data_IF_251258006854
#
_entry.id   IF_251258006854
#
_cell.length_a   1.000
_cell.length_b   1.000
_cell.length_c   1.000
_cell.angle_alpha   90.00
_cell.angle_beta   90.00
_cell.angle_gamma   90.00
#
_symmetry.space_group_name_H-M   'P 1'
#
loop_
_entity.id
_entity.type
_entity.pdbx_description
1 polymer ?
#
# COMPACT_ATOMS: atom_id res chain seq x y z
N UNK A 1 26.18 -15.20 -3.70
CA UNK A 1 25.12 -16.30 -3.38
C UNK A 1 24.36 -15.49 -2.39
N UNK A 2 23.32 -14.85 -2.30
CA UNK A 2 21.96 -14.22 -1.71
C UNK A 2 21.02 -14.84 -1.56
N UNK A 3 21.29 -16.57 -1.24
CA UNK A 3 20.39 -17.78 -1.04
C UNK A 3 19.85 -17.96 0.11
N UNK A 4 19.90 -16.96 1.39
CA UNK A 4 19.25 -17.13 1.74
C UNK A 4 17.46 -17.49 2.70
N UNK A 5 17.45 -17.59 3.40
CA UNK A 5 15.74 -17.73 4.20
C UNK A 5 14.96 -16.66 3.62
N UNK A 6 14.99 -15.94 3.10
CA UNK A 6 14.47 -14.56 2.75
C UNK A 6 13.67 -14.68 1.12
N UNK A 7 14.82 -15.10 0.00
CA UNK A 7 14.29 -15.46 -1.04
C UNK A 7 14.57 -17.26 -1.40
N UNK A 8 14.05 -18.00 -0.47
CA UNK A 8 13.95 -19.40 -0.34
C UNK A 8 12.84 -19.80 -1.13
N UNK A 9 13.17 -20.39 -2.64
CA UNK A 9 11.92 -21.07 -2.96
C UNK A 9 11.66 -22.41 -2.27
N UNK A 10 12.33 -23.29 -1.61
CA UNK A 10 12.30 -23.99 -0.57
C UNK A 10 11.40 -23.89 0.73
N UNK A 11 11.55 -22.66 1.14
CA UNK A 11 10.59 -21.60 2.12
C UNK A 11 9.03 -21.78 2.02
N UNK A 12 9.06 -21.19 0.53
CA UNK A 12 7.81 -20.95 0.13
C UNK A 12 7.04 -22.33 -0.18
N UNK A 13 7.68 -22.89 -0.84
CA UNK A 13 6.81 -24.53 -0.81
C UNK A 13 6.67 -25.09 0.50
N UNK A 14 7.35 -25.27 1.15
CA UNK A 14 7.12 -25.96 2.63
C UNK A 14 6.25 -24.95 3.31
N UNK A 15 5.81 -23.65 3.10
CA UNK A 15 4.96 -22.90 3.87
C UNK A 15 3.81 -23.02 3.37
N UNK A 16 3.64 -23.48 1.52
CA UNK A 16 2.62 -23.81 1.09
C UNK A 16 1.98 -25.05 1.16
N UNK A 17 2.41 -26.13 1.32
CA UNK A 17 2.57 -27.06 1.67
C UNK A 17 1.76 -27.93 3.11
N UNK A 18 2.37 -27.17 4.10
CA UNK A 18 2.01 -27.12 5.08
C UNK A 18 0.64 -26.55 5.72
N UNK A 19 -0.27 -25.28 4.31
CA UNK A 19 -1.61 -24.59 4.55
C UNK A 19 -2.86 -25.60 3.93
N UNK A 20 -3.58 -25.79 4.46
CA UNK A 20 -4.85 -26.61 4.10
C UNK A 20 -5.06 -25.58 3.21
N UNK A 21 -6.09 -25.93 2.15
CA UNK A 21 -7.16 -25.32 1.33
C UNK A 21 -7.54 -24.27 1.93
N UNK A 22 -8.59 -24.80 3.38
CA UNK A 22 -9.97 -23.93 3.76
C UNK A 22 -8.91 -22.78 4.48
N UNK A 23 -7.58 -23.20 5.30
CA UNK A 23 -6.56 -22.33 5.19
C UNK A 23 -6.36 -21.19 4.29
N UNK A 24 -5.62 -21.64 3.19
CA UNK A 24 -5.27 -20.86 1.85
C UNK A 24 -6.80 -19.83 1.52
N UNK A 25 -7.87 -20.69 1.59
CA UNK A 25 -9.41 -19.24 1.60
C UNK A 25 -9.50 -18.29 2.50
N UNK A 26 -9.04 -18.17 3.64
CA UNK A 26 -8.88 -17.95 4.83
C UNK A 26 -7.63 -16.31 4.23
N UNK A 27 -6.62 -17.06 3.96
CA UNK A 27 -5.45 -15.99 2.96
C UNK A 27 -5.67 -15.43 2.30
N UNK A 28 -6.77 -15.93 1.21
CA UNK A 28 -7.23 -15.47 0.16
C UNK A 28 -8.03 -13.66 0.71
N UNK A 29 -8.95 -14.10 1.62
CA UNK A 29 -9.40 -12.82 2.41
C UNK A 29 -8.11 -11.96 2.75
N UNK A 30 -7.15 -12.20 3.32
CA UNK A 30 -6.40 -11.56 3.75
C UNK A 30 -5.62 -11.06 2.76
N UNK A 31 -5.35 -11.31 1.38
CA UNK A 31 -4.70 -10.62 0.53
C UNK A 31 -5.66 -9.87 0.14
N UNK A 32 -7.36 -9.76 -0.02
CA UNK A 32 -7.92 -9.19 -0.34
C UNK A 32 -7.59 -7.77 0.44
N UNK A 33 -7.77 -8.02 1.62
CA UNK A 33 -8.09 -6.44 2.31
C UNK A 33 -6.36 -5.74 2.54
N UNK A 34 -5.53 -6.74 1.81
CA UNK A 34 -4.20 -5.47 1.46
C UNK A 34 -4.57 -5.01 0.15
N UNK A 35 -5.22 -5.47 -1.05
CA UNK A 35 -5.08 -4.94 -2.42
C UNK A 35 -5.48 -3.19 -2.24
N UNK A 36 -5.16 -2.89 -3.24
CA UNK A 36 -5.26 -1.43 -3.92
C UNK A 36 -7.28 -0.95 -3.62
N UNK A 37 -7.71 -1.87 -4.31
CA UNK A 37 -9.65 -1.41 -3.63
C UNK A 37 -10.07 -1.57 -2.33
N UNK A 38 -9.27 -1.98 -1.78
CA UNK A 38 -10.09 -2.35 -0.09
C UNK A 38 -9.10 -0.83 0.59
N UNK A 39 -8.04 -0.58 0.69
CA UNK A 39 -6.80 0.63 0.78
C UNK A 39 -7.20 2.03 0.72
N UNK A 40 -7.65 2.23 -0.36
CA UNK A 40 -8.35 3.40 -1.25
C UNK A 40 -9.42 3.68 -1.28
N UNK A 41 -10.43 2.45 -1.30
CA UNK A 41 -12.17 2.69 -1.10
C UNK A 41 -12.11 3.08 0.44
N UNK A 42 -11.68 2.50 1.52
CA UNK A 42 -11.47 2.93 2.73
C UNK A 42 -10.99 4.72 3.30
N UNK A 43 -10.07 5.00 2.92
CA UNK A 43 -9.26 5.81 2.48
C UNK A 43 -10.22 7.12 1.80
N UNK A 44 -11.29 6.80 0.82
CA UNK A 44 -11.67 7.76 -0.05
C UNK A 44 -13.21 7.69 0.79
N UNK A 45 -13.75 6.90 1.56
CA UNK A 45 -14.49 7.20 2.68
C UNK A 45 -14.00 7.77 3.67
N UNK A 46 -12.87 7.44 4.14
CA UNK A 46 -12.19 8.15 5.50
C UNK A 46 -12.13 9.45 4.86
N UNK A 47 -11.88 10.27 3.48
CA UNK A 47 -11.78 11.41 3.36
C UNK A 47 -12.79 12.38 3.41
N UNK A 48 -14.02 11.62 3.03
CA UNK A 48 -15.12 12.43 2.89
C UNK A 48 -16.22 12.28 4.33
N UNK A 49 -15.23 11.71 5.40
CA UNK A 49 -15.83 11.84 6.80
C UNK A 49 -14.62 12.67 7.46
N UNK A 50 -14.16 13.58 7.39
CA UNK A 50 -12.93 14.59 8.23
C UNK A 50 -12.17 14.68 7.50
N UNK A 51 -11.85 16.30 7.64
CA UNK A 51 -10.70 16.83 6.52
C UNK A 51 -9.32 16.84 7.03
N UNK A 52 -9.19 16.35 8.12
CA UNK A 52 -7.54 15.63 8.31
C UNK A 52 -7.27 14.43 7.68
N UNK A 53 -7.73 13.64 7.17
CA UNK A 53 -7.96 12.62 6.47
C UNK A 53 -7.54 12.69 5.11
N UNK A 54 -7.79 14.16 4.22
CA UNK A 54 -7.10 14.22 2.68
C UNK A 54 -6.20 13.93 2.75
N UNK A 55 -4.64 13.58 3.50
CA UNK A 55 -3.34 13.10 3.51
C UNK A 55 -3.10 11.44 3.41
N UNK A 56 -3.93 10.72 3.31
CA UNK A 56 -4.63 9.40 3.08
C UNK A 56 -3.75 8.83 1.88
N UNK A 57 -4.66 9.85 1.10
CA UNK A 57 -4.71 9.51 -0.67
C UNK A 57 -3.58 9.73 -1.03
N UNK A 58 -3.03 10.94 -1.12
CA UNK A 58 -1.65 11.13 -1.54
C UNK A 58 -0.45 9.93 -1.10
N UNK A 59 -0.40 9.73 0.21
CA UNK A 59 0.81 9.08 1.23
C UNK A 59 0.46 7.76 0.29
N UNK A 60 -0.70 7.02 0.11
CA UNK A 60 -0.42 6.10 -0.34
C UNK A 60 -0.67 6.14 -1.96
N UNK A 61 -0.52 7.18 -2.61
CA UNK A 61 -0.20 6.91 -3.95
C UNK A 61 1.46 7.71 -4.03
N UNK A 62 2.42 7.80 -3.10
CA UNK A 62 3.48 8.14 -2.80
C UNK A 62 3.80 6.42 -2.61
N UNK A 63 3.39 5.67 -1.83
CA UNK A 63 3.77 4.19 -1.48
C UNK A 63 3.54 3.25 -2.97
N UNK A 64 2.59 3.34 -3.71
CA UNK A 64 2.51 2.89 -4.93
C UNK A 64 3.15 3.62 -6.14
N UNK A 65 3.69 4.60 -5.95
CA UNK A 65 4.21 5.10 -7.02
C UNK A 65 5.75 4.27 -7.07
N UNK A 66 5.85 4.40 -5.36
CA UNK A 66 7.31 3.99 -5.02
C UNK A 66 7.33 1.92 -5.23
N UNK A 67 6.59 1.95 -4.85
CA UNK A 67 6.97 -0.04 -5.04
C UNK A 67 7.06 -0.27 -6.37
N UNK A 68 6.03 0.82 -7.54
CA UNK A 68 5.86 0.52 -9.10
C UNK A 68 7.63 0.97 -9.76
N UNK A 69 7.97 1.74 -9.01
CA UNK A 69 9.43 2.20 -9.43
C UNK A 69 10.87 1.38 -9.48
N UNK A 70 10.28 1.14 -7.70
CA UNK A 70 11.75 -0.09 -7.27
C UNK A 70 11.52 -1.28 -8.09
N UNK A 71 9.73 -1.93 -8.72
CA UNK A 71 9.96 -3.25 -9.49
C UNK A 71 10.87 -3.57 -10.66
N UNK A 72 10.71 -1.75 -11.21
CA UNK A 72 12.44 -2.29 -12.49
C UNK A 72 13.19 -2.16 -11.74
N UNK A 73 14.05 -1.35 -10.56
CA UNK A 73 15.01 -2.03 -10.39
C UNK A 73 15.58 -3.01 -9.65
N UNK A 74 14.62 -4.09 -9.23
CA UNK A 74 14.68 -5.28 -8.75
C UNK A 74 14.28 -6.20 -9.58
N UNK A 75 14.77 -7.05 -10.31
CA UNK A 75 14.79 -7.63 -11.42
C UNK A 75 14.51 -9.30 -10.44
N UNK A 76 13.51 -9.56 -9.77
CA UNK A 76 13.64 -10.30 -9.17
C UNK A 76 12.32 -11.46 -9.38
N UNK A 77 12.68 -12.24 -9.99
CA UNK A 77 11.11 -13.18 -10.35
C UNK A 77 10.71 -13.08 -9.09
N UNK A 78 9.39 -14.11 -9.19
CA UNK A 78 8.85 -14.95 -8.62
C UNK A 78 8.72 -15.97 -8.52
N UNK A 79 8.35 -16.45 -6.78
CA UNK A 79 8.61 -18.04 -6.68
C UNK A 79 7.94 -18.75 -7.56
N UNK A 80 6.75 -18.74 -8.81
CA UNK A 80 5.97 -19.59 -9.45
C UNK A 80 5.65 -20.36 -8.80
N UNK A 81 5.65 -20.97 -7.97
CA UNK A 81 4.79 -21.84 -7.24
C UNK A 81 3.26 -21.67 -7.09
N UNK A 82 2.58 -23.25 -7.00
CA UNK A 82 1.07 -23.26 -7.24
C UNK A 82 0.55 -22.88 -5.73
N UNK A 83 0.49 -21.37 -5.10
CA UNK A 83 0.11 -21.47 -3.83
C UNK A 83 -1.31 -22.76 -3.34
N UNK A 84 -1.12 -22.57 -2.02
CA UNK A 84 -2.40 -23.51 -1.23
C UNK A 84 -3.66 -23.49 -1.82
N UNK A 85 -4.60 -22.45 -2.22
CA UNK A 85 -5.21 -22.30 -3.35
C UNK A 85 -5.25 -21.83 -4.73
N UNK A 86 -5.55 -23.52 -5.45
CA UNK A 86 -5.28 -23.83 -7.07
C UNK A 86 -6.56 -23.53 -7.65
N UNK A 87 -5.96 -23.35 -8.86
CA UNK A 87 -7.50 -22.64 -9.70
C UNK A 87 -8.68 -24.50 -10.13
N UNK A 88 -7.91 -25.91 -10.18
CA UNK A 88 -8.57 -26.76 -10.17
C UNK A 88 -9.30 -27.26 -8.83
N UNK A 89 -9.09 -26.64 -7.66
CA UNK A 89 -9.99 -26.83 -6.61
C UNK A 89 -11.44 -25.86 -5.58
N UNK A 90 -10.98 -24.37 -6.88
CA UNK A 90 -12.14 -23.51 -6.83
C UNK A 90 -13.29 -24.05 -7.98
N UNK A 91 -14.05 -23.26 -6.89
CA UNK A 91 -15.92 -23.17 -7.53
C UNK A 91 -15.38 -22.35 -8.82
N UNK A 92 -15.84 -22.37 -10.38
CA UNK A 92 -15.96 -21.63 -11.42
C UNK A 92 -15.72 -20.02 -10.93
N UNK A 93 -17.03 -19.58 -10.49
CA UNK A 93 -16.89 -18.27 -10.10
C UNK A 93 -16.00 -17.75 -9.38
N UNK A 94 -15.28 -18.43 -8.45
CA UNK A 94 -14.66 -17.93 -7.62
C UNK A 94 -13.29 -17.90 -8.08
N UNK A 95 -13.26 -18.10 -9.44
CA UNK A 95 -11.60 -18.39 -9.81
C UNK A 95 -10.97 -16.76 -10.38
N UNK A 96 -12.12 -15.91 -10.76
CA UNK A 96 -11.55 -14.39 -11.21
C UNK A 96 -11.40 -13.72 -9.52
N UNK A 97 -11.65 -14.33 -8.41
CA UNK A 97 -11.15 -13.78 -7.35
C UNK A 97 -9.66 -14.10 -6.91
N UNK A 98 -9.34 -15.67 -7.24
CA UNK A 98 -8.13 -15.97 -7.37
C UNK A 98 -7.07 -15.22 -8.25
N UNK A 99 -7.72 -15.43 -9.45
CA UNK A 99 -6.48 -14.54 -10.38
C UNK A 99 -6.08 -13.29 -10.21
N UNK A 100 -7.37 -11.87 -9.65
CA UNK A 100 -7.35 -10.79 -8.82
C UNK A 100 -6.11 -11.00 -8.05
N UNK A 101 -5.97 -11.81 -7.40
CA UNK A 101 -5.01 -11.96 -6.19
C UNK A 101 -3.97 -12.19 -6.54
N UNK A 102 -3.86 -13.20 -7.33
CA UNK A 102 -2.09 -13.85 -7.73
C UNK A 102 -1.87 -13.44 -9.18
N UNK A 103 -2.93 -12.69 -10.19
CA UNK A 103 -2.39 -12.22 -11.07
C UNK A 103 -1.57 -11.03 -11.59
N UNK A 104 0.11 -11.66 -11.62
CA UNK A 104 0.94 -10.04 -11.75
C UNK A 104 2.09 -10.28 -13.11
N UNK A 105 2.18 -9.37 -13.96
CA UNK A 105 3.04 -9.59 -14.68
C UNK A 105 4.44 -8.55 -14.27
N UNK A 106 4.63 -8.37 -12.91
CA UNK A 106 5.96 -7.57 -12.49
C UNK A 106 6.50 -8.30 -11.56
N UNK A 107 7.86 -8.23 -11.45
CA UNK A 107 9.04 -8.44 -10.27
C UNK A 107 8.03 -8.67 -9.14
N UNK A 108 8.86 -9.81 -8.44
CA UNK A 108 8.95 -9.93 -6.89
C UNK A 108 8.99 -9.01 -5.93
N UNK A 109 10.27 -8.03 -5.51
CA UNK A 109 10.75 -7.33 -5.11
C UNK A 109 10.19 -5.67 -5.08
N UNK A 110 9.77 -5.35 -4.49
CA UNK A 110 9.18 -5.40 -3.24
C UNK A 110 7.68 -5.58 -3.39
N UNK A 111 7.08 -6.48 -2.45
CA UNK A 111 5.69 -6.60 -2.12
C UNK A 111 4.95 -5.64 -1.83
N UNK A 112 4.12 -4.86 -3.12
CA UNK A 112 2.94 -4.01 -2.93
C UNK A 112 1.88 -4.26 -2.19
N UNK A 113 1.54 -5.37 -1.47
CA UNK A 113 0.64 -5.76 -0.81
C UNK A 113 1.12 -5.29 0.58
N UNK A 114 2.33 -5.55 0.95
CA UNK A 114 2.96 -5.60 2.11
C UNK A 114 3.38 -3.83 2.23
N UNK A 115 3.88 -3.08 1.54
CA UNK A 115 4.02 -1.64 1.09
C UNK A 115 2.58 -0.63 1.48
N UNK A 116 2.09 -1.30 0.92
CA UNK A 116 0.39 -0.96 1.31
C UNK A 116 -0.24 -0.69 2.74
N UNK A 117 -0.33 -2.07 3.01
CA UNK A 117 -1.26 -2.66 4.47
C UNK A 117 0.00 -1.51 5.61
N UNK A 118 1.27 -1.97 5.43
CA UNK A 118 2.53 -0.67 6.02
C UNK A 118 2.17 0.25 6.49
N UNK A 119 1.87 1.50 4.83
CA UNK A 119 1.49 2.91 5.32
C UNK A 119 0.16 2.88 6.12
N UNK A 120 -0.41 1.87 5.18
CA UNK A 120 -1.96 2.44 5.72
C UNK A 120 -2.47 2.06 7.20
N UNK A 121 -1.68 1.27 7.75
CA UNK A 121 -1.27 0.94 9.48
C UNK A 121 -0.80 2.03 9.67
N UNK A 122 0.34 2.94 9.29
CA UNK A 122 0.76 3.74 9.72
C UNK A 122 -0.40 5.26 10.07
N UNK A 123 -0.96 5.12 9.26
CA UNK A 123 -2.09 6.12 8.85
C UNK A 123 -3.22 5.86 9.76
N UNK A 124 -3.83 4.64 10.33
CA UNK A 124 -4.63 4.56 11.12
C UNK A 124 -4.09 4.08 12.42
N UNK A 125 -3.53 3.98 12.89
CA UNK A 125 -2.84 4.02 13.98
C UNK A 125 -2.24 5.49 14.39
N UNK A 126 -1.83 6.49 13.54
CA UNK A 126 -1.68 7.89 14.33
C UNK A 126 -2.76 9.05 13.98
N UNK A 127 -3.59 8.25 12.81
CA UNK A 127 -4.47 9.52 12.22
C UNK A 127 -6.00 9.17 12.68
N UNK A 128 -6.42 7.92 12.37
CA UNK A 128 -8.11 7.21 12.35
C UNK A 128 -9.26 7.65 13.44
N UNK A 129 -7.83 8.04 14.76
CA UNK A 129 -9.01 8.74 15.78
C UNK A 129 -10.00 7.47 16.35
N UNK A 130 -9.65 5.72 15.83
CA UNK A 130 -10.98 5.29 16.47
C UNK A 130 -10.55 3.92 17.22
N UNK A 131 -10.88 3.85 17.96
CA UNK A 131 -10.55 2.71 19.38
C UNK A 131 -9.08 3.60 19.94
N UNK A 132 -8.59 2.76 20.95
CA UNK A 132 -7.81 3.21 21.76
C UNK A 132 -6.42 2.87 20.97
N UNK A 133 -5.20 3.82 21.35
CA UNK A 133 -3.92 3.04 20.41
C UNK A 133 -3.42 2.05 20.66
N UNK A 134 -3.66 1.10 21.89
CA UNK A 134 -3.23 -0.11 21.84
C UNK A 134 -3.89 -1.26 20.80
N UNK A 135 -4.94 -1.20 20.81
CA UNK A 135 -6.18 -2.00 19.86
C UNK A 135 -5.80 -1.73 18.37
N UNK A 136 -5.41 -0.26 17.89
CA UNK A 136 -5.32 -0.07 16.34
C UNK A 136 -3.75 -0.41 16.70
N UNK A 137 -2.91 -0.26 17.37
CA UNK A 137 -1.26 -1.00 16.64
C UNK A 137 -1.60 -2.90 17.00
N UNK A 138 -2.35 -3.36 17.72
CA UNK A 138 -2.38 -4.47 17.62
C UNK A 138 -3.18 -5.35 16.46
N UNK A 139 -4.07 -4.41 15.98
CA UNK A 139 -4.91 -4.94 15.00
C UNK A 139 -4.03 -4.47 13.42
N UNK A 140 -3.59 -3.41 13.79
CA UNK A 140 -1.96 -2.88 12.49
C UNK A 140 -1.49 -4.25 12.11
N UNK A 141 -0.97 -4.74 13.49
CA UNK A 141 0.24 -5.86 13.45
C UNK A 141 0.02 -7.02 13.13
N UNK A 142 -1.36 -7.31 13.34
CA UNK A 142 -2.36 -8.59 12.59
C UNK A 142 -2.86 -8.50 11.17
N UNK A 143 -2.68 -7.03 10.62
CA UNK A 143 -3.46 -6.78 9.55
C UNK A 143 -1.79 -6.91 8.62
N UNK A 144 -0.71 -6.72 9.08
CA UNK A 144 0.31 -6.91 8.35
C UNK A 144 1.02 -8.16 8.26
N UNK A 145 0.74 -8.73 9.36
CA UNK A 145 1.41 -10.35 9.50
C UNK A 145 0.45 -11.12 8.61
N UNK A 146 -1.25 -10.80 8.51
CA UNK A 146 -1.74 -11.40 8.18
C UNK A 146 -2.14 -11.64 6.31
N UNK A 147 -1.57 -10.50 5.84
CA UNK A 147 -1.60 -9.90 4.49
C UNK A 147 -0.67 -10.11 3.96
N UNK A 148 0.63 -9.95 4.72
CA UNK A 148 2.06 -9.96 4.56
C UNK A 148 2.11 -11.64 4.45
N UNK A 149 1.68 -12.66 4.95
CA UNK A 149 1.83 -14.52 5.10
C UNK A 149 0.82 -14.83 4.09
N UNK A 150 -0.07 -13.82 4.06
CA UNK A 150 -0.77 -14.36 2.68
C UNK A 150 -0.38 -14.30 1.40
N UNK A 151 0.71 -13.47 0.75
CA UNK A 151 1.69 -13.68 -0.33
C UNK A 151 2.37 -14.72 -0.01
N UNK A 152 2.74 -15.40 0.86
CA UNK A 152 3.51 -16.96 1.02
C UNK A 152 2.87 -17.35 0.28
N UNK A 153 1.83 -17.88 1.40
CA UNK A 153 1.17 -18.88 1.31
C UNK A 153 0.31 -19.12 -0.43
N UNK A 154 -0.45 -17.72 -1.16
CA UNK A 154 -0.25 -17.56 -2.22
C UNK A 154 0.74 -18.16 -3.59
N UNK A 155 1.81 -18.17 -3.15
CA UNK A 155 2.83 -18.77 -4.02
C UNK A 155 3.28 -17.24 -4.70
N UNK A 156 3.44 -15.65 -4.43
CA UNK A 156 3.60 -15.21 -5.04
C UNK A 156 4.66 -14.25 -4.71
N UNK A 157 5.24 -14.07 -3.71
CA UNK A 157 6.26 -13.54 -2.87
C UNK A 157 6.92 -14.41 -2.22
N UNK A 158 8.34 -14.23 -1.87
CA UNK A 158 9.36 -14.44 -1.17
C UNK A 158 9.30 -13.92 0.29
N UNK A 159 9.64 -14.40 0.87
CA UNK A 159 9.88 -13.81 2.35
C UNK A 159 10.37 -12.23 2.57
N UNK A 160 11.31 -12.15 2.01
CA UNK A 160 12.25 -11.00 1.24
C UNK A 160 11.54 -9.92 1.22
N UNK A 161 10.86 -10.09 -0.19
CA UNK A 161 9.75 -9.48 -0.49
C UNK A 161 8.51 -8.70 0.68
N UNK A 162 8.33 -9.38 1.29
CA UNK A 162 7.31 -8.94 2.16
C UNK A 162 7.65 -8.19 3.14
N UNK A 163 9.11 -8.71 3.85
CA UNK A 163 9.67 -7.81 4.89
C UNK A 163 10.40 -6.17 4.84
N UNK A 164 11.10 -6.53 3.07
CA UNK A 164 11.40 -5.41 2.69
C UNK A 164 10.12 -4.09 2.37
N UNK A 165 8.97 -4.98 1.69
CA UNK A 165 7.92 -3.92 1.66
C UNK A 165 7.48 -3.77 3.05
N UNK A 166 7.34 -4.14 3.98
CA UNK A 166 6.97 -3.45 5.41
C UNK A 166 7.70 -2.67 5.73
N UNK A 167 9.06 -2.43 5.50
CA UNK A 167 9.91 -1.87 6.17
C UNK A 167 9.93 -0.53 5.40
N UNK A 168 9.54 -0.56 4.06
CA UNK A 168 9.54 0.14 3.06
C UNK A 168 8.34 1.08 3.46
N UNK A 169 7.73 0.59 3.66
CA UNK A 169 5.76 0.57 3.66
C UNK A 169 6.10 1.88 5.19
N UNK A 170 6.62 1.37 5.90
CA UNK A 170 6.85 2.12 7.38
C UNK A 170 7.02 3.47 7.16
N UNK A 171 8.83 3.04 6.80
CA UNK A 171 9.30 4.20 6.24
C UNK A 171 8.80 5.53 5.72
N UNK A 172 8.39 5.45 4.58
CA UNK A 172 7.31 6.03 3.88
C UNK A 172 6.27 6.98 4.47
N UNK A 173 5.26 6.13 4.73
CA UNK A 173 4.41 6.58 5.82
C UNK A 173 4.24 7.31 7.00
N UNK A 174 5.55 6.47 8.05
CA UNK A 174 6.16 7.65 9.03
C UNK A 174 6.36 9.20 8.86
N UNK A 175 7.73 9.32 7.55
CA UNK A 175 8.29 9.81 7.04
C UNK A 175 7.22 11.09 6.41
N UNK A 176 6.07 10.76 5.59
CA UNK A 176 5.09 11.63 5.01
C UNK A 176 4.41 12.13 6.75
N UNK A 177 3.87 11.02 7.05
CA UNK A 177 3.09 11.43 7.84
C UNK A 177 3.37 12.88 9.29
N UNK A 178 5.16 12.16 8.68
CA UNK A 178 5.72 13.52 10.01
C UNK A 178 5.78 14.93 9.13
N UNK A 179 5.91 14.78 7.70
CA UNK A 179 6.16 16.40 6.82
C UNK A 179 4.68 16.87 6.80
N UNK A 180 3.72 16.04 6.69
CA UNK A 180 2.41 16.34 7.08
C UNK A 180 2.11 17.24 7.98
N UNK A 181 2.69 16.54 9.46
CA UNK A 181 2.42 17.27 11.07
C UNK A 181 3.22 18.55 11.50
N UNK A 182 4.39 18.38 10.43
CA UNK A 182 5.54 19.25 10.51
C UNK A 182 5.95 20.36 9.29
N UNK A 183 5.24 20.12 8.49
CA UNK A 183 5.58 21.12 7.49
C UNK A 183 4.25 22.17 7.24
N UNK A 184 4.55 23.69 7.05
CA UNK A 184 3.33 24.40 6.11
C UNK A 184 3.41 23.86 4.31
N UNK A 185 4.28 23.10 4.11
CA UNK A 185 4.27 23.14 2.42
C UNK A 185 3.91 21.76 2.47
N UNK A 186 3.28 20.85 3.96
CA UNK A 186 3.48 19.42 3.21
C UNK A 186 2.60 19.10 1.97
N UNK A 187 1.53 19.97 1.40
CA UNK A 187 0.50 19.28 -0.18
C UNK A 187 1.17 19.34 -0.67
N UNK A 188 2.27 20.44 -1.37
CA UNK A 188 3.58 20.67 -2.19
C UNK A 188 4.11 19.66 -2.15
N UNK A 189 5.29 19.32 -0.95
CA UNK A 189 6.30 18.50 -0.64
C UNK A 189 5.73 16.91 -0.85
N UNK A 190 4.19 16.39 -0.44
CA UNK A 190 3.89 15.17 -0.51
C UNK A 190 3.47 14.95 -2.05
N UNK A 191 2.79 15.64 -2.93
CA UNK A 191 2.56 16.01 -4.10
C UNK A 191 3.33 16.08 -4.96
N UNK A 192 4.91 16.88 -4.91
CA UNK A 192 6.38 16.84 -5.58
C UNK A 192 6.87 15.47 -5.40
N UNK A 193 7.05 15.12 -4.10
CA UNK A 193 8.27 13.71 -3.44
C UNK A 193 6.85 12.26 -4.89
N UNK A 194 5.49 12.56 -4.79
CA UNK A 194 4.75 11.72 -4.98
C UNK A 194 5.02 11.54 -7.01
N UNK A 195 5.17 12.89 -7.52
CA UNK A 195 5.36 13.08 -8.87
C UNK A 195 6.74 12.32 -9.15
N UNK A 196 7.76 12.81 -8.38
CA UNK A 196 9.11 11.95 -8.48
C UNK A 196 8.91 10.62 -8.52
N UNK A 197 9.24 10.10 -7.63
CA UNK A 197 9.00 9.00 -7.50
C UNK A 197 7.96 8.42 -8.35
N UNK A 198 7.24 8.41 -8.97
CA UNK A 198 6.28 8.06 -10.07
C UNK A 198 6.45 8.05 -11.26
N UNK A 199 7.68 9.19 -11.55
CA UNK A 199 8.14 9.43 -12.64
C UNK A 199 8.67 8.33 -13.79
N UNK A 200 9.63 7.13 -12.93
CA UNK A 200 10.26 6.06 -13.60
C UNK A 200 8.82 5.20 -14.42
N UNK A 201 7.80 4.85 -13.11
CA UNK A 201 6.76 4.06 -13.83
C UNK A 201 6.08 4.70 -15.06
N UNK A 202 6.30 5.79 -15.23
CA UNK A 202 5.48 6.46 -16.42
C UNK A 202 6.29 5.28 -17.62
N UNK A 203 7.60 5.96 -17.88
CA UNK A 203 8.58 5.06 -18.60
C UNK A 203 8.17 3.53 -19.05
N UNK A 204 8.30 2.73 -17.63
CA UNK A 204 8.12 1.42 -17.83
C UNK A 204 6.58 0.67 -17.82
N UNK A 205 5.72 1.60 -16.90
CA UNK A 205 4.82 0.87 -17.20
C UNK A 205 3.58 2.32 -17.31
N UNK A 206 3.47 2.85 -18.23
CA UNK A 206 2.71 4.47 -18.70
C UNK A 206 1.59 4.25 -18.27
N UNK A 207 0.69 2.94 -18.34
CA UNK A 207 -0.60 3.45 -17.83
C UNK A 207 -1.04 3.57 -16.52
N UNK A 208 -0.07 2.97 -15.94
CA UNK A 208 0.12 2.73 -14.03
C UNK A 208 0.42 4.18 -13.72
N UNK A 209 1.80 4.63 -14.52
CA UNK A 209 2.18 6.02 -13.84
C UNK A 209 1.56 7.13 -14.20
N UNK A 210 0.65 7.18 -15.60
CA UNK A 210 -0.49 8.29 -15.89
C UNK A 210 -1.72 8.63 -14.28
N UNK A 211 -1.91 6.88 -14.14
CA UNK A 211 -3.17 6.83 -13.76
C UNK A 211 -2.49 7.74 -11.94
N UNK A 212 -1.74 7.19 -11.69
CA UNK A 212 -0.59 7.71 -10.62
C UNK A 212 -0.61 9.04 -10.22
N UNK A 213 -0.51 9.71 -11.54
CA UNK A 213 -0.02 11.12 -12.22
C UNK A 213 -1.14 11.67 -11.70
N UNK A 214 -2.22 11.49 -12.62
CA UNK A 214 -3.92 11.91 -12.14
C UNK A 214 -4.06 12.03 -10.82
N UNK A 215 -3.78 10.83 -10.03
CA UNK A 215 -4.55 10.66 -8.89
C UNK A 215 -3.65 11.94 -8.03
N UNK A 216 -2.38 12.63 -8.23
CA UNK A 216 -1.75 13.40 -7.34
C UNK A 216 -2.19 15.03 -7.79
N UNK A 217 -2.42 14.72 -9.05
CA UNK A 217 -3.26 16.05 -9.67
C UNK A 217 -4.03 16.76 -9.34
N UNK A 218 -5.06 15.39 -9.27
CA UNK A 218 -6.78 15.58 -8.77
C UNK A 218 -6.68 15.70 -7.14
N UNK A 219 -5.74 15.27 -6.54
CA UNK A 219 -5.56 15.87 -4.75
C UNK A 219 -4.82 16.77 -4.90
N UNK A 220 -3.99 17.73 -5.04
CA UNK A 220 -3.32 18.79 -5.33
C UNK A 220 -4.52 20.13 -5.86
N UNK A 221 -5.45 19.92 -7.00
CA UNK A 221 -6.49 20.52 -7.23
C UNK A 221 -7.61 20.85 -6.34
N UNK A 222 -7.90 19.38 -5.91
CA UNK A 222 -8.63 19.80 -4.99
C UNK A 222 -8.82 20.14 -3.82
N UNK A 223 -7.55 20.08 -3.34
CA UNK A 223 -7.14 20.66 -2.02
C UNK A 223 -6.94 22.10 -1.94
N UNK A 224 -6.42 22.96 -3.11
CA UNK A 224 -5.99 23.78 -3.69
C UNK A 224 -7.40 24.96 -3.64
N UNK A 225 -8.49 24.35 -4.47
CA UNK A 225 -9.96 24.69 -4.73
C UNK A 225 -10.65 24.83 -3.30
N UNK A 226 -10.51 23.94 -2.37
CA UNK A 226 -11.14 23.76 -0.78
C UNK A 226 -10.33 24.87 -0.03
N UNK A 227 -9.31 25.52 -0.18
CA UNK A 227 -8.47 26.20 0.27
C UNK A 227 -8.55 27.64 -0.02
N UNK A 228 -9.33 27.51 -1.28
CA UNK A 228 -9.59 29.16 -2.09
C UNK A 228 -10.82 29.08 -1.53
N UNK A 229 -11.82 28.59 -0.98
CA UNK A 229 -13.53 28.77 -1.27
C UNK A 229 -13.96 28.72 0.13
N UNK A 230 -12.91 27.87 1.09
CA UNK A 230 -13.74 28.03 2.58
C UNK A 230 -13.13 28.95 3.56
N UNK A 231 -13.91 29.99 3.93
CA UNK A 231 -13.63 31.26 4.32
C UNK A 231 -12.77 30.45 5.93
N UNK A 232 -13.09 29.28 6.61
CA UNK A 232 -12.45 28.14 7.84
C UNK A 232 -11.13 28.00 7.32
N UNK A 233 -11.16 27.12 6.17
CA UNK A 233 -9.59 26.99 6.04
C UNK A 233 -8.72 28.43 5.63
N UNK A 234 -9.04 29.34 4.93
CA UNK A 234 -8.71 30.35 4.43
C UNK A 234 -7.65 31.36 5.75
N UNK A 235 -8.34 30.97 6.66
CA UNK A 235 -8.34 31.84 8.30
C UNK A 235 -7.23 31.29 8.51
N UNK A 236 -7.74 29.44 8.80
CA UNK A 236 -6.45 28.48 9.21
C UNK A 236 -4.77 29.05 8.43
N UNK A 237 -5.05 28.76 7.13
CA UNK A 237 -3.62 28.84 6.82
C UNK A 237 -3.35 30.27 5.99
N UNK A 238 -4.09 31.34 6.52
CA UNK A 238 -3.65 32.92 6.68
C UNK A 238 -3.04 33.06 8.43
N UNK A 239 -3.18 32.71 9.41
CA UNK A 239 -2.94 32.54 10.29
C UNK A 239 -2.08 31.61 10.25
N UNK A 240 -1.36 30.51 9.61
CA UNK A 240 -0.48 29.97 10.04
C UNK A 240 0.89 30.83 9.23
N UNK A 241 0.68 31.64 8.21
CA UNK A 241 1.26 32.35 7.30
C UNK A 241 1.63 33.71 8.13
N UNK A 242 1.08 34.08 9.17
CA UNK A 242 0.87 35.25 9.35
C UNK A 242 1.75 35.19 11.13
N UNK A 243 1.35 34.46 12.11
CA UNK A 243 1.97 34.32 13.32
C UNK A 243 3.28 33.50 13.26
N UNK A 244 4.12 33.30 12.22
CA UNK A 244 5.38 32.93 11.86
C UNK A 244 6.68 33.25 11.21
#
# INVERSE_FOLDING_TARGET
>A
MFGGLFFSLEFVEGVVGLVPFWLGLVFLVFSYLGSSYVVFSVSLVRYFRGFGFGFWIPILLVGYGLFGSLKFLFFIDRPGVSGAVCFSDLPSFLVPVLEGAVGFSSGSFPSGHAVAVAIFTVLIVLDSGVLNRGLRLGLGVLYIVGVGFSRIVLGVHYLGDVIGGVVIGLVVGLSLYYIRENSRYAVELISLIGVLVTAPTLYFDFYQGLWLFFGFFAFYTIHSVRTLVNDSYKNTFIVNLLEG
#
